data_IF_824256898605
#
_entry.id   IF_824256898605
#
_cell.length_a   1.000
_cell.length_b   1.000
_cell.length_c   1.000
_cell.angle_alpha   90.00
_cell.angle_beta   90.00
_cell.angle_gamma   90.00
#
_symmetry.space_group_name_H-M   'P 1'
#
loop_
_entity.id
_entity.type
_entity.pdbx_description
1 polymer ?
#
# COMPACT_ATOMS: atom_id res chain seq x y z
N UNK A 1 6.92 21.71 9.29
CA UNK A 1 5.76 20.77 9.71
C UNK A 1 5.92 19.73 10.69
N UNK A 2 5.45 19.50 11.52
CA UNK A 2 4.99 17.80 11.90
C UNK A 2 4.44 16.98 11.68
N UNK A 3 4.99 16.11 10.36
CA UNK A 3 4.60 15.07 9.89
C UNK A 3 3.15 14.36 10.66
N UNK A 4 1.51 14.04 10.65
CA UNK A 4 0.69 13.73 11.30
C UNK A 4 1.46 12.35 11.99
N UNK A 5 1.00 11.90 13.29
CA UNK A 5 1.90 10.99 13.83
C UNK A 5 0.70 9.44 13.20
N UNK A 6 1.74 8.90 12.56
CA UNK A 6 0.95 7.69 12.07
C UNK A 6 0.16 6.76 12.83
N UNK A 7 0.15 6.47 14.34
CA UNK A 7 -1.06 5.88 15.21
C UNK A 7 -2.11 6.46 14.54
N UNK A 8 -2.15 7.91 15.29
CA UNK A 8 -3.73 8.43 14.83
C UNK A 8 -4.18 8.48 13.24
N UNK A 9 -3.30 8.20 12.24
CA UNK A 9 -3.24 8.21 10.70
C UNK A 9 -4.30 6.83 10.37
N UNK A 10 -3.96 6.06 11.59
CA UNK A 10 -4.31 4.57 10.49
C UNK A 10 -3.60 3.79 9.57
N UNK A 11 -3.24 2.44 9.30
CA UNK A 11 -2.43 1.59 8.32
C UNK A 11 -3.30 1.18 7.61
N UNK A 12 -2.85 0.34 6.44
CA UNK A 12 -3.55 0.08 5.15
C UNK A 12 -2.65 -1.23 4.37
N UNK A 13 -3.65 -1.68 3.60
CA UNK A 13 -2.65 -2.62 2.54
C UNK A 13 -4.05 -2.97 1.58
N UNK A 14 -3.39 -2.92 0.02
CA UNK A 14 -3.74 -2.41 -1.29
C UNK A 14 -3.45 -3.97 -2.01
N UNK A 15 -4.45 -4.72 -2.29
CA UNK A 15 -4.31 -5.75 -3.12
C UNK A 15 -5.02 -6.03 -4.51
N UNK A 16 -4.69 -6.45 -5.05
CA UNK A 16 -5.36 -6.34 -6.82
C UNK A 16 -6.46 -7.87 -7.10
N UNK A 17 -7.70 -8.17 -6.79
CA UNK A 17 -8.68 -8.72 -6.96
C UNK A 17 -8.41 -9.09 -8.55
N UNK A 18 -8.54 -10.52 -8.95
CA UNK A 18 -8.24 -10.74 -10.38
C UNK A 18 -9.23 -12.22 -10.82
N UNK A 19 -10.54 -11.95 -11.33
CA UNK A 19 -11.32 -13.20 -11.11
C UNK A 19 -11.71 -13.75 -9.76
N UNK A 20 -11.90 -12.91 -8.71
CA UNK A 20 -12.10 -13.17 -7.33
C UNK A 20 -10.98 -13.61 -6.63
N UNK A 21 -9.77 -14.01 -7.01
CA UNK A 21 -8.41 -14.42 -6.43
C UNK A 21 -7.42 -13.21 -6.07
N UNK A 22 -6.67 -13.73 -4.98
CA UNK A 22 -5.56 -12.40 -4.43
C UNK A 22 -4.72 -13.22 -4.16
N UNK A 23 -3.84 -12.91 -5.22
CA UNK A 23 -2.22 -13.00 -5.01
C UNK A 23 -1.38 -12.94 -3.64
N UNK A 24 -0.86 -13.82 -3.08
CA UNK A 24 -0.48 -13.72 -0.83
C UNK A 24 -1.43 -13.20 -0.31
N UNK A 25 -2.69 -13.45 -0.41
CA UNK A 25 -3.93 -13.14 0.70
C UNK A 25 -3.16 -13.32 2.16
N UNK A 26 -3.00 -14.36 2.45
CA UNK A 26 -1.95 -14.59 3.52
C UNK A 26 -0.97 -13.47 3.94
N UNK A 27 -0.12 -12.82 3.27
CA UNK A 27 0.96 -12.03 3.17
C UNK A 27 0.68 -10.38 3.59
N UNK A 28 -1.14 -9.95 2.96
CA UNK A 28 -1.78 -9.04 3.29
C UNK A 28 -2.07 -9.15 4.76
N UNK A 29 -3.00 -9.85 5.11
CA UNK A 29 -3.36 -10.62 5.97
C UNK A 29 -2.36 -10.46 7.21
N UNK A 30 -1.16 -10.99 7.15
CA UNK A 30 0.35 -10.57 7.95
C UNK A 30 0.73 -9.28 7.87
N UNK A 31 0.92 -9.00 7.40
CA UNK A 31 1.21 -7.36 7.27
C UNK A 31 0.31 -6.04 7.63
N UNK A 32 -1.23 -6.55 7.75
CA UNK A 32 -2.25 -5.59 8.75
C UNK A 32 -2.14 -6.04 9.97
N UNK A 33 -1.89 -7.64 10.55
CA UNK A 33 -1.93 -7.78 11.83
C UNK A 33 -0.27 -7.44 12.47
N UNK A 34 0.38 -7.40 11.73
CA UNK A 34 1.86 -6.90 12.29
C UNK A 34 1.99 -5.53 12.65
N UNK A 35 1.45 -4.55 11.36
CA UNK A 35 1.45 -3.56 11.47
C UNK A 35 0.14 -2.49 13.02
N UNK A 36 -0.78 -3.33 13.22
CA UNK A 36 -2.19 -3.18 14.21
C UNK A 36 -1.43 -2.99 15.40
N UNK A 37 -0.61 -4.61 15.53
CA UNK A 37 0.47 -4.97 16.77
C UNK A 37 1.38 -3.64 16.96
N UNK A 38 2.00 -3.57 16.18
CA UNK A 38 3.17 -2.42 15.89
C UNK A 38 2.43 -1.39 16.43
N UNK A 39 1.31 -0.60 15.69
CA UNK A 39 0.94 1.30 16.24
C UNK A 39 0.18 0.98 17.62
N UNK A 40 -0.61 -0.18 17.88
CA UNK A 40 -2.03 -0.35 19.00
C UNK A 40 -1.79 -1.13 19.96
N UNK A 41 -0.85 -2.32 19.69
CA UNK A 41 -0.87 -3.23 20.49
C UNK A 41 -1.81 -4.53 20.33
N UNK A 42 -2.64 -4.35 19.82
CA UNK A 42 -3.91 -4.81 19.27
C UNK A 42 -3.78 -5.04 17.69
N UNK A 43 -4.43 -6.38 17.93
CA UNK A 43 -5.04 -6.65 16.06
C UNK A 43 -6.26 -7.53 15.85
N UNK A 44 -7.01 -6.96 14.92
CA UNK A 44 -8.01 -7.51 14.29
C UNK A 44 -7.84 -9.19 13.78
N UNK A 45 -8.75 -10.06 14.33
CA UNK A 45 -8.34 -11.85 14.03
C UNK A 45 -8.28 -11.74 12.47
N UNK A 46 -7.65 -12.42 12.07
CA UNK A 46 -7.20 -13.06 10.66
C UNK A 46 -8.36 -13.69 9.71
N UNK A 47 -9.26 -14.22 10.21
CA UNK A 47 -10.59 -14.41 9.64
C UNK A 47 -11.85 -12.96 10.08
N UNK A 48 -11.73 -13.04 11.25
CA UNK A 48 -12.43 -11.47 10.99
C UNK A 48 -12.22 -10.60 9.57
N UNK A 49 -11.02 -10.36 9.26
CA UNK A 49 -10.10 -9.71 8.21
C UNK A 49 -11.01 -9.97 6.94
N UNK A 50 -10.71 -11.35 6.78
CA UNK A 50 -11.02 -11.97 5.23
C UNK A 50 -12.49 -11.99 5.42
N UNK A 51 -13.21 -12.34 6.67
CA UNK A 51 -14.59 -12.47 6.43
C UNK A 51 -15.04 -10.67 5.98
N UNK A 52 -14.48 -9.74 6.47
CA UNK A 52 -15.05 -8.19 6.12
C UNK A 52 -14.89 -8.19 4.45
N UNK A 53 -13.34 -8.44 4.16
CA UNK A 53 -12.82 -8.39 2.69
C UNK A 53 -13.92 -9.24 2.18
N UNK A 54 -14.46 -10.87 2.33
CA UNK A 54 -15.16 -11.50 1.41
C UNK A 54 -17.19 -10.41 1.47
N UNK A 55 -17.30 -9.96 2.59
CA UNK A 55 -18.36 -9.48 2.59
C UNK A 55 -18.55 -8.59 1.69
N UNK A 56 -17.33 -7.30 1.82
CA UNK A 56 -17.58 -6.09 0.97
C UNK A 56 -17.17 -6.69 -0.80
N UNK A 57 -16.99 -7.58 -1.00
CA UNK A 57 -17.09 -8.09 -2.67
C UNK A 57 -17.84 -8.65 -2.94
N UNK A 58 -18.65 -9.64 -2.13
CA UNK A 58 -20.34 -9.93 -2.54
C UNK A 58 -21.05 -8.59 -2.70
N UNK A 59 -20.88 -7.74 -1.26
CA UNK A 59 -21.93 -6.61 -1.68
C UNK A 59 -22.05 -5.59 -2.94
N UNK A 60 -20.46 -5.69 -3.23
CA UNK A 60 -20.09 -5.20 -4.62
C UNK A 60 -20.52 -5.67 -5.81
N UNK A 61 -20.91 -7.04 -5.84
CA UNK A 61 -21.45 -7.53 -7.24
C UNK A 61 -19.85 -8.93 -7.39
N UNK A 62 -19.01 -8.19 -7.11
CA UNK A 62 -17.19 -8.37 -7.51
C UNK A 62 -16.99 -9.93 -6.92
N UNK A 63 -17.52 -10.78 -6.37
CA UNK A 63 -17.41 -12.32 -6.03
C UNK A 63 -16.25 -12.86 -7.59
N UNK A 64 -16.54 -12.83 -8.62
CA UNK A 64 -15.54 -13.25 -9.78
C UNK A 64 -15.32 -12.18 -10.63
N UNK A 65 -15.14 -10.83 -10.28
CA UNK A 65 -14.55 -9.67 -10.93
C UNK A 65 -13.09 -9.40 -10.62
N UNK A 66 -12.86 -8.37 -11.41
CA UNK A 66 -11.16 -7.70 -11.53
C UNK A 66 -11.32 -6.23 -10.61
N UNK A 67 -11.01 -6.67 -9.29
CA UNK A 67 -11.48 -5.00 -8.52
C UNK A 67 -9.65 -5.16 -7.62
N UNK A 68 -9.56 -3.28 -7.29
CA UNK A 68 -8.27 -3.04 -6.78
C UNK A 68 -9.43 -2.87 -4.93
N UNK A 69 -9.21 -3.86 -3.95
CA UNK A 69 -9.73 -4.25 -2.36
C UNK A 69 -8.58 -2.96 -1.77
N UNK A 70 -8.69 -2.16 -0.91
CA UNK A 70 -7.98 -1.76 0.03
C UNK A 70 -8.58 -1.84 1.37
N UNK A 71 -8.01 -2.19 2.34
CA UNK A 71 -8.25 -2.52 3.67
C UNK A 71 -7.42 -1.49 4.92
N UNK A 72 -8.39 -0.92 5.19
CA UNK A 72 -7.95 0.38 6.18
C UNK A 72 -8.08 -0.16 7.73
N UNK A 73 -7.41 0.06 8.70
CA UNK A 73 -7.30 -0.16 9.77
C UNK A 73 -6.83 1.24 10.58
N UNK A 74 -7.60 1.67 11.72
CA UNK A 74 -7.64 2.96 12.56
C UNK A 74 -7.78 2.57 13.77
N UNK A 75 -7.33 3.48 14.86
CA UNK A 75 -7.98 3.18 16.31
C UNK A 75 -8.99 4.20 16.19
N UNK A 76 -10.29 3.89 16.53
CA UNK A 76 -11.18 4.89 17.16
C UNK A 76 -12.17 4.62 18.74
N UNK A 77 -11.17 5.45 19.16
CA UNK A 77 -11.79 5.49 20.61
C UNK A 77 -10.80 3.83 21.42
N UNK A 78 -11.34 3.18 21.94
CA UNK A 78 -10.32 1.95 22.55
C UNK A 78 -11.01 0.25 20.98
N UNK A 79 -11.54 0.87 20.39
CA UNK A 79 -11.85 -0.27 19.57
C UNK A 79 -10.50 -0.33 18.23
N UNK A 80 -10.59 -0.86 17.75
CA UNK A 80 -10.08 -1.18 16.02
C UNK A 80 -10.82 -1.01 15.04
N UNK A 81 -11.20 -0.03 14.03
CA UNK A 81 -12.03 0.26 12.82
C UNK A 81 -11.31 -0.92 11.81
N UNK A 82 -12.38 -1.73 11.27
CA UNK A 82 -11.71 -1.90 9.95
C UNK A 82 -13.01 -1.85 8.66
N UNK A 83 -12.02 -0.98 7.72
CA UNK A 83 -12.94 -0.28 6.29
C UNK A 83 -12.37 -0.81 5.39
N UNK A 84 -13.29 -1.40 4.63
CA UNK A 84 -13.34 -2.09 2.98
C UNK A 84 -13.53 -1.16 2.17
N UNK A 85 -12.69 -0.52 1.23
CA UNK A 85 -13.38 -0.07 -0.19
C UNK A 85 -12.41 -0.79 -1.43
N UNK A 86 -13.11 -0.61 -2.01
CA UNK A 86 -13.19 -1.43 -3.78
C UNK A 86 -13.33 -0.23 -4.56
N UNK A 87 -12.02 -0.47 -6.02
CA UNK A 87 -11.82 0.42 -6.68
C UNK A 87 -11.93 -0.01 -7.89
N UNK A 88 -12.08 0.39 -8.88
CA UNK A 88 -11.83 -0.19 -10.56
C UNK A 88 -10.21 -1.30 -10.85
N UNK A 89 -10.47 -2.01 -11.22
CA UNK A 89 -8.49 -2.85 -11.35
C UNK A 89 -7.62 -1.91 -11.58
N UNK A 90 -6.24 -2.00 -11.23
CA UNK A 90 -5.33 -0.75 -11.78
C UNK A 90 -4.29 -1.84 -12.04
N UNK A 91 -3.94 -1.46 -13.51
CA UNK A 91 -3.14 -2.24 -14.51
C UNK A 91 -1.46 -1.55 -14.65
N UNK A 92 -0.98 -2.13 -14.62
CA UNK A 92 0.66 -1.47 -14.50
C UNK A 92 1.39 -0.90 -16.29
N UNK A 93 1.58 0.37 -15.65
CA UNK A 93 2.25 1.15 -17.35
C UNK A 93 2.91 0.16 -17.77
N UNK A 94 3.28 -0.05 -18.94
CA UNK A 94 4.17 -0.68 -19.74
C UNK A 94 4.87 0.69 -20.19
N UNK A 95 4.59 1.66 -19.47
CA UNK A 95 5.98 2.67 -20.56
C UNK A 95 7.05 2.85 -18.95
N UNK A 96 8.31 2.88 -18.78
CA UNK A 96 9.40 3.12 -18.34
C UNK A 96 8.83 4.30 -17.75
N UNK A 97 8.65 4.44 -15.86
CA UNK A 97 8.56 5.36 -15.01
C UNK A 97 10.45 5.67 -15.14
N UNK A 98 9.93 7.76 -14.81
CA UNK A 98 10.96 8.69 -14.53
C UNK A 98 10.60 8.91 -13.26
N UNK A 99 12.03 8.63 -12.27
CA UNK A 99 12.17 8.42 -11.33
C UNK A 99 12.64 9.86 -10.13
N UNK A 100 13.08 10.58 -8.90
CA UNK A 100 13.54 11.61 -9.03
C UNK A 100 13.94 11.10 -7.32
N UNK A 101 14.65 11.48 -6.96
CA UNK A 101 15.07 11.02 -5.52
C UNK A 101 14.57 12.39 -4.19
N UNK A 102 14.02 12.33 -3.26
CA UNK A 102 13.03 13.49 -2.82
C UNK A 102 13.66 13.13 -1.11
N UNK A 103 14.46 13.80 -0.49
CA UNK A 103 15.43 13.63 0.72
C UNK A 103 13.76 14.14 1.85
N UNK A 104 13.66 13.22 3.15
CA UNK A 104 13.37 13.71 3.64
C UNK A 104 12.87 12.31 4.98
N UNK A 105 12.39 12.34 5.98
CA UNK A 105 11.63 11.81 7.16
C UNK A 105 10.74 10.78 7.03
N UNK A 106 10.70 9.69 7.53
CA UNK A 106 9.73 8.48 7.51
C UNK A 106 9.38 8.06 8.47
N UNK A 107 8.25 8.50 9.28
CA UNK A 107 8.14 7.60 10.49
C UNK A 107 7.17 6.37 10.42
N UNK A 108 7.75 4.86 11.37
CA UNK A 108 7.12 3.85 10.86
C UNK A 108 7.69 3.48 9.73
N UNK A 109 8.75 3.40 9.09
CA UNK A 109 9.02 3.00 7.42
C UNK A 109 8.52 1.60 7.09
N UNK A 110 8.96 0.71 8.42
CA UNK A 110 8.36 -0.60 8.30
C UNK A 110 6.86 -0.51 8.14
N UNK A 111 5.92 0.03 8.20
CA UNK A 111 4.36 0.32 8.43
C UNK A 111 4.01 0.76 7.17
N UNK A 112 3.03 0.69 6.74
CA UNK A 112 2.12 0.70 5.44
C UNK A 112 0.86 2.11 5.83
N UNK A 113 1.42 3.31 6.78
CA UNK A 113 0.05 3.92 7.42
C UNK A 113 0.15 5.05 6.10
N UNK A 114 -1.25 5.20 6.72
CA UNK A 114 -1.96 7.09 6.35
C UNK A 114 -1.10 8.13 6.48
N UNK A 115 -0.69 8.15 7.54
CA UNK A 115 0.34 9.40 7.40
C UNK A 115 1.26 9.93 6.34
N UNK A 116 1.24 9.99 5.02
CA UNK A 116 1.41 9.97 3.80
C UNK A 116 2.28 11.66 2.85
N UNK A 117 1.95 12.64 4.54
CA UNK A 117 2.56 14.14 3.71
C UNK A 117 3.41 14.20 3.04
N UNK A 118 4.81 13.53 3.41
CA UNK A 118 5.83 13.67 3.08
C UNK A 118 5.91 12.72 1.73
N UNK A 119 5.47 11.82 1.16
CA UNK A 119 4.64 11.30 0.51
C UNK A 119 4.27 11.74 -1.08
N UNK A 120 3.02 12.89 -0.23
CA UNK A 120 2.22 13.73 -1.57
C UNK A 120 3.08 14.57 -1.53
N UNK A 121 4.19 15.19 -0.65
CA UNK A 121 5.14 16.12 -0.96
C UNK A 121 6.20 16.23 -2.13
N UNK A 122 6.34 14.81 -2.04
CA UNK A 122 7.53 14.03 -2.80
C UNK A 122 6.81 13.99 -3.82
N UNK A 123 5.48 13.44 -4.06
CA UNK A 123 4.65 13.29 -5.15
C UNK A 123 4.51 14.27 -5.99
N UNK A 124 4.07 15.48 -5.31
CA UNK A 124 3.73 16.93 -5.97
C UNK A 124 5.26 17.43 -6.90
N UNK A 125 6.60 17.34 -5.91
CA UNK A 125 7.85 17.97 -6.41
C UNK A 125 8.19 16.89 -7.59
N UNK A 126 7.79 15.27 -7.80
CA UNK A 126 8.27 14.72 -8.76
C UNK A 126 7.42 15.42 -10.19
N UNK A 127 6.14 15.79 -10.19
CA UNK A 127 5.18 15.65 -11.43
C UNK A 127 5.43 17.41 -11.58
N UNK A 128 6.02 18.26 -11.02
CA UNK A 128 6.24 19.55 -10.86
C UNK A 128 7.58 19.41 -11.71
N UNK A 129 8.56 18.47 -11.32
CA UNK A 129 10.11 18.09 -12.27
C UNK A 129 9.55 17.35 -13.89
N UNK A 130 8.96 16.87 -13.86
CA UNK A 130 8.32 16.25 -15.35
C UNK A 130 8.43 17.05 -16.66
N UNK A 131 8.81 18.41 -16.46
CA UNK A 131 9.56 19.49 -17.50
C UNK A 131 11.34 19.00 -17.50
N UNK A 132 11.52 18.01 -18.44
CA UNK A 132 12.85 17.94 -19.14
C UNK A 132 13.92 18.71 -18.82
N UNK A 133 14.91 18.25 -18.25
CA UNK A 133 16.46 18.87 -18.13
C UNK A 133 17.59 17.44 -17.95
N UNK A 134 18.65 17.83 -18.99
CA UNK A 134 19.77 16.86 -19.47
C UNK A 134 20.40 17.19 -18.14
N UNK A 135 21.40 16.22 -17.70
CA UNK A 135 22.19 16.43 -16.62
C UNK A 135 23.70 17.12 -16.64
N UNK A 136 23.78 17.84 -16.11
CA UNK A 136 25.30 18.52 -16.06
C UNK A 136 26.00 18.34 -14.44
N UNK A 137 26.87 17.82 -14.71
CA UNK A 137 27.72 17.50 -13.28
C UNK A 137 26.92 16.10 -12.05
N UNK A 138 28.19 15.34 -11.55
CA UNK A 138 27.95 14.61 -10.27
C UNK A 138 28.23 15.52 -8.95
N UNK A 139 27.16 14.98 -7.99
CA UNK A 139 27.47 15.39 -6.89
C UNK A 139 28.58 14.41 -6.09
N UNK A 140 29.64 14.62 -5.59
CA UNK A 140 31.07 14.46 -4.56
C UNK A 140 30.01 14.13 -3.26
N UNK A 141 29.85 13.39 -2.59
CA UNK A 141 29.72 12.38 -1.63
C UNK A 141 29.09 11.17 -1.24
N UNK A 142 29.38 10.50 -0.08
CA UNK A 142 28.47 8.88 -0.34
C UNK A 142 26.74 9.51 -0.26
N UNK A 143 26.22 9.27 -1.59
CA UNK A 143 24.94 9.10 -1.95
C UNK A 143 24.10 8.18 -0.68
N UNK A 144 23.03 9.39 -0.37
CA UNK A 144 22.10 8.26 0.67
C UNK A 144 21.57 7.31 0.22
N UNK A 145 21.55 6.08 0.48
CA UNK A 145 21.20 4.96 0.13
C UNK A 145 19.52 5.13 -0.52
N UNK A 146 18.91 4.16 -1.38
CA UNK A 146 17.77 4.70 -2.00
C UNK A 146 16.84 3.31 -0.74
N UNK A 147 15.41 4.32 -0.27
CA UNK A 147 15.00 3.13 0.55
C UNK A 147 13.57 2.71 0.28
N UNK A 148 12.55 3.51 -0.82
CA UNK A 148 11.51 2.85 -1.33
C UNK A 148 11.19 4.39 -2.35
N UNK A 149 10.16 3.85 -3.22
CA UNK A 149 8.82 4.75 -3.73
C UNK A 149 8.03 5.16 -3.08
N UNK A 150 7.11 6.00 -3.50
CA UNK A 150 6.34 6.96 -2.49
C UNK A 150 5.00 6.09 -2.33
N UNK A 151 4.67 4.93 -3.67
CA UNK A 151 3.39 4.41 -3.42
C UNK A 151 3.62 2.71 -4.65
N UNK A 152 4.83 2.81 -5.33
CA UNK A 152 4.69 1.64 -5.98
C UNK A 152 6.36 1.35 -5.65
N UNK A 153 6.34 0.30 -4.42
CA UNK A 153 7.31 -0.63 -5.22
C UNK A 153 7.23 -2.02 -6.54
N UNK A 154 8.18 -2.01 -7.33
CA UNK A 154 7.83 -2.69 -8.35
C UNK A 154 7.46 -4.44 -7.69
N UNK A 155 6.43 -4.94 -8.13
CA UNK A 155 5.86 -6.22 -7.60
C UNK A 155 6.90 -6.65 -8.74
N UNK A 156 7.99 -7.98 -8.63
CA UNK A 156 8.46 -8.92 -9.22
C UNK A 156 7.14 -8.92 -10.41
N UNK A 157 7.09 -9.35 -11.34
CA UNK A 157 6.72 -9.78 -12.14
C UNK A 157 6.12 -11.79 -12.02
N UNK A 158 4.62 -12.02 -12.07
CA UNK A 158 4.29 -13.01 -11.36
C UNK A 158 5.68 -14.85 -11.91
N UNK A 159 5.99 -15.24 -11.48
CA UNK A 159 6.37 -16.57 -11.98
C UNK A 159 5.50 -17.16 -12.91
N UNK A 160 5.37 -17.67 -13.75
CA UNK A 160 4.27 -18.42 -14.43
C UNK A 160 4.21 -19.92 -13.37
N UNK A 161 2.84 -20.42 -13.38
CA UNK A 161 2.37 -21.50 -12.68
C UNK A 161 1.97 -21.75 -10.96
N UNK A 162 2.08 -20.63 -10.66
CA UNK A 162 1.25 -20.70 -9.28
C UNK A 162 -0.37 -19.82 -9.09
N UNK A 163 -1.28 -20.99 -9.06
CA UNK A 163 -2.59 -20.04 -8.89
C UNK A 163 -2.52 -19.17 -7.60
N UNK A 164 -2.84 -18.04 -7.76
CA UNK A 164 -3.27 -17.10 -6.88
C UNK A 164 -4.33 -18.05 -5.73
N UNK A 165 -4.60 -18.10 -4.39
CA UNK A 165 -5.62 -19.01 -4.31
C UNK A 165 -6.59 -17.89 -4.02
N UNK A 166 -7.92 -18.52 -4.56
CA UNK A 166 -8.84 -17.72 -4.62
C UNK A 166 -9.55 -17.43 -3.56
N UNK A 167 -10.35 -16.41 -3.28
CA UNK A 167 -10.97 -15.91 -1.61
C UNK A 167 -12.22 -16.99 -1.91
N UNK A 168 -12.43 -17.89 -2.33
CA UNK A 168 -13.41 -19.01 -1.91
C UNK A 168 -12.43 -20.23 -1.20
N UNK A 169 -12.64 -20.01 -0.15
CA UNK A 169 -12.48 -21.29 1.22
C UNK A 169 -13.12 -20.11 2.50
#
# INVERSE_FOLDING_TARGET
MAGRDPAAAGHFTTLQVRGGCVQGRDLHVDRLRQASLRMYGTAPGPDALRSRARGALAAAGMDEGDCTLRIRIQSVGDALQVDVDIEPPRHASPQPLRVRAHPGPRALPEVKHLALDHQLEARRAAQEGAATMRCSSPPTGPSPKARSGTSRSGMARPRPGRKAPCLRA
#
